data_IF_249385220338
#
_entry.id   IF_249385220338
#
_cell.length_a   1.000
_cell.length_b   1.000
_cell.length_c   1.000
_cell.angle_alpha   90.00
_cell.angle_beta   90.00
_cell.angle_gamma   90.00
#
_symmetry.space_group_name_H-M   'P 1'
#
loop_
_entity.id
_entity.type
_entity.pdbx_description
1 polymer ?
#
# COMPACT_ATOMS: atom_id res chain seq x y z
N UNK A 1 -30.66 60.03 -35.55
CA UNK A 1 -31.16 59.64 -34.11
C UNK A 1 -31.60 57.98 -34.64
N UNK A 2 -30.50 57.18 -33.68
CA UNK A 2 -29.80 57.23 -32.50
C UNK A 2 -28.72 55.73 -33.23
N UNK A 3 -27.82 55.70 -32.78
CA UNK A 3 -26.48 55.26 -33.26
C UNK A 3 -26.38 53.91 -32.90
N UNK A 4 -26.01 53.11 -34.00
CA UNK A 4 -25.04 51.89 -34.31
C UNK A 4 -25.15 51.19 -32.41
N UNK A 5 -24.71 50.12 -32.11
CA UNK A 5 -23.91 49.30 -30.98
C UNK A 5 -23.82 47.95 -31.50
N UNK A 6 -22.79 47.52 -31.60
CA UNK A 6 -22.16 46.42 -31.78
C UNK A 6 -21.58 45.76 -30.40
N UNK A 7 -22.09 44.95 -29.67
CA UNK A 7 -21.71 44.58 -28.71
C UNK A 7 -21.54 42.75 -28.65
N UNK A 8 -20.36 42.41 -29.67
CA UNK A 8 -19.95 41.43 -28.89
C UNK A 8 -19.63 40.63 -28.03
N UNK A 9 -20.57 40.00 -26.93
CA UNK A 9 -19.57 39.58 -25.80
C UNK A 9 -19.43 38.31 -26.44
N UNK A 10 -18.10 38.25 -26.64
CA UNK A 10 -17.04 37.07 -26.40
C UNK A 10 -17.06 36.10 -25.07
N UNK A 11 -17.96 35.12 -24.75
CA UNK A 11 -17.93 34.54 -23.79
C UNK A 11 -16.70 33.50 -23.55
N UNK A 12 -15.86 34.20 -22.92
CA UNK A 12 -14.58 33.37 -22.64
C UNK A 12 -14.75 32.90 -21.75
N UNK A 13 -15.35 31.18 -21.82
CA UNK A 13 -15.09 29.90 -20.63
C UNK A 13 -13.87 29.55 -20.75
N UNK A 14 -13.33 30.14 -19.64
CA UNK A 14 -12.13 29.81 -18.92
C UNK A 14 -12.41 27.97 -18.61
N UNK A 15 -11.92 27.00 -19.62
CA UNK A 15 -11.96 25.92 -19.60
C UNK A 15 -10.57 25.80 -18.61
N UNK A 16 -11.13 26.01 -17.25
CA UNK A 16 -10.16 25.37 -16.45
C UNK A 16 -9.65 24.02 -16.52
N UNK A 17 -8.40 23.91 -16.67
CA UNK A 17 -7.34 22.36 -16.38
C UNK A 17 -7.88 22.67 -15.06
N UNK A 18 -8.34 21.41 -14.58
CA UNK A 18 -8.84 20.72 -13.66
C UNK A 18 -7.20 20.17 -13.41
N UNK A 19 -5.84 20.73 -12.55
CA UNK A 19 -4.71 20.46 -12.43
C UNK A 19 -5.23 18.51 -11.91
N UNK A 20 -4.52 17.59 -12.27
CA UNK A 20 -3.84 16.68 -11.49
C UNK A 20 -3.66 16.74 -9.96
N UNK A 21 -4.79 16.74 -9.36
CA UNK A 21 -4.68 17.01 -8.09
C UNK A 21 -3.77 15.79 -7.35
N UNK A 22 -2.62 15.96 -7.34
CA UNK A 22 -1.26 15.02 -6.50
C UNK A 22 -1.71 14.55 -5.45
N UNK A 23 -2.29 13.86 -5.31
CA UNK A 23 -3.26 13.12 -4.34
C UNK A 23 -1.86 13.08 -2.73
N UNK A 24 -1.31 13.79 -2.03
CA UNK A 24 -0.73 14.13 -0.96
C UNK A 24 -0.42 12.79 -0.44
N UNK A 25 0.71 12.18 -1.04
CA UNK A 25 0.54 10.38 -0.61
C UNK A 25 0.81 10.68 1.63
N UNK A 26 -0.28 9.64 1.65
CA UNK A 26 -0.19 9.55 2.81
C UNK A 26 1.39 8.60 3.18
N UNK A 27 2.29 8.49 2.57
CA UNK A 27 3.70 7.80 2.46
C UNK A 27 4.36 7.86 3.78
N UNK A 28 3.75 8.47 4.95
CA UNK A 28 4.61 8.59 6.28
C UNK A 28 4.42 7.16 6.72
N UNK A 29 3.62 6.21 6.79
CA UNK A 29 3.32 4.80 7.03
C UNK A 29 3.85 3.97 6.16
N UNK A 30 3.89 3.97 4.75
CA UNK A 30 3.56 3.28 4.20
C UNK A 30 5.63 2.61 3.74
N UNK A 31 5.92 0.88 3.71
CA UNK A 31 7.08 0.78 3.77
C UNK A 31 7.34 0.63 2.20
N UNK A 32 7.56 1.97 1.79
CA UNK A 32 7.44 1.72 -0.07
C UNK A 32 9.12 2.27 -0.42
N UNK A 33 9.29 1.93 -1.89
CA UNK A 33 10.89 1.33 -2.18
C UNK A 33 10.23 2.21 -3.74
N UNK A 34 10.82 3.81 -3.17
CA UNK A 34 10.16 4.86 -4.53
C UNK A 34 8.85 4.75 -5.40
N UNK A 35 8.22 4.78 -4.53
CA UNK A 35 6.77 4.51 -4.19
C UNK A 35 5.94 3.22 -4.69
N UNK A 36 7.07 2.15 -4.82
CA UNK A 36 6.54 0.77 -5.06
C UNK A 36 6.42 -0.13 -3.56
N UNK A 37 5.17 -0.67 -3.10
CA UNK A 37 4.93 -1.40 -2.00
C UNK A 37 5.40 -2.87 -2.67
N UNK A 38 6.04 -3.76 -1.12
CA UNK A 38 5.94 -4.89 -1.21
C UNK A 38 7.23 -5.21 -1.84
N UNK A 39 8.18 -4.53 -2.53
CA UNK A 39 9.28 -4.60 -2.94
C UNK A 39 8.58 -5.07 -4.75
N UNK A 40 7.65 -4.73 -5.21
CA UNK A 40 7.04 -5.21 -6.65
C UNK A 40 6.57 -6.66 -6.34
N UNK A 41 6.18 -7.35 -5.51
CA UNK A 41 4.99 -8.71 -5.36
C UNK A 41 3.69 -8.15 -5.30
N UNK A 42 3.60 -9.18 -6.10
CA UNK A 42 1.51 -9.07 -5.97
C UNK A 42 0.93 -9.67 -4.29
N UNK A 43 0.30 -8.97 -4.30
CA UNK A 43 -0.09 -8.63 -2.88
C UNK A 43 -1.42 -9.52 -2.97
N UNK A 44 -2.48 -9.85 -3.94
CA UNK A 44 -3.49 -10.42 -3.96
C UNK A 44 -2.39 -12.21 -3.95
N UNK A 45 -1.49 -12.58 -4.82
CA UNK A 45 -1.16 -13.76 -4.14
C UNK A 45 -0.64 -14.31 -3.21
N UNK A 46 -0.34 -13.73 -2.17
CA UNK A 46 0.08 -14.05 -0.79
C UNK A 46 -1.55 -14.78 -0.53
N UNK A 47 -3.05 -14.53 -1.01
CA UNK A 47 -4.16 -15.45 -0.36
C UNK A 47 -5.18 -16.26 -1.27
N UNK A 48 -4.84 -16.01 -2.59
CA UNK A 48 -5.08 -16.76 -3.69
C UNK A 48 -4.01 -17.77 -4.09
N UNK A 49 -3.08 -17.92 -3.58
CA UNK A 49 -2.00 -18.74 -4.29
C UNK A 49 -0.95 -19.43 -2.96
N UNK A 50 -1.38 -18.62 -1.85
CA UNK A 50 -0.53 -18.81 -0.54
C UNK A 50 1.18 -18.94 -0.86
N UNK A 51 1.13 -17.94 -1.90
CA UNK A 51 2.69 -17.70 -2.25
C UNK A 51 2.87 -16.26 -2.63
N UNK A 52 4.07 -15.81 -2.54
CA UNK A 52 4.95 -14.63 -3.01
C UNK A 52 5.31 -14.75 -4.44
N UNK A 53 4.22 -13.89 -5.05
CA UNK A 53 5.00 -14.18 -6.52
C UNK A 53 5.37 -12.65 -6.68
N UNK A 54 6.31 -12.40 -7.97
CA UNK A 54 6.86 -10.87 -8.27
C UNK A 54 5.54 -10.59 -9.44
N UNK A 55 5.42 -9.43 -9.46
CA UNK A 55 4.48 -8.41 -10.07
C UNK A 55 5.34 -8.04 -11.67
N UNK A 56 4.26 -8.07 -12.53
CA UNK A 56 4.54 -7.43 -13.74
C UNK A 56 4.19 -5.92 -13.40
N UNK A 57 5.86 -4.50 -13.74
CA UNK A 57 5.26 -3.69 -13.66
C UNK A 57 3.79 -2.95 -14.29
N UNK A 58 4.03 -3.42 -15.80
CA UNK A 58 2.66 -3.28 -16.84
C UNK A 58 1.56 -3.66 -16.36
N UNK A 59 1.15 -4.39 -15.34
CA UNK A 59 0.21 -4.79 -14.69
C UNK A 59 0.00 -4.79 -13.26
N UNK A 60 -0.47 -3.05 -13.00
CA UNK A 60 0.13 -2.15 -12.11
C UNK A 60 -1.06 -1.11 -11.12
N UNK A 61 -1.63 -1.05 -10.46
CA UNK A 61 -2.70 -0.48 -9.83
C UNK A 61 -1.96 0.51 -8.44
N UNK A 62 -2.74 1.80 -8.57
CA UNK A 62 -2.22 2.82 -7.42
C UNK A 62 -3.24 2.76 -6.60
N UNK A 63 -2.76 2.92 -4.87
CA UNK A 63 -4.26 3.16 -3.96
C UNK A 63 -3.16 3.38 -2.82
N UNK A 64 -3.97 4.39 -1.90
CA UNK A 64 -3.26 5.41 -0.59
C UNK A 64 -1.45 5.81 -1.52
N UNK A 65 -1.71 6.41 -2.48
CA UNK A 65 -0.10 7.05 -3.25
C UNK A 65 0.76 5.71 -3.27
N UNK A 66 0.43 4.38 -2.85
CA UNK A 66 1.11 2.95 -3.16
C UNK A 66 0.68 2.81 -3.91
N UNK A 67 1.79 2.54 -5.03
CA UNK A 67 1.97 1.16 -6.44
C UNK A 67 2.00 -0.38 -6.06
N UNK A 68 1.43 -0.81 -6.36
CA UNK A 68 0.79 -2.53 -6.33
C UNK A 68 1.13 -2.83 -7.82
N UNK A 69 2.26 -4.08 -7.66
CA UNK A 69 2.43 -4.84 -9.34
C UNK A 69 1.82 -6.29 -9.08
N UNK A 70 1.37 -7.09 -10.20
CA UNK A 70 0.41 -8.10 -10.10
C UNK A 70 1.05 -8.93 -11.33
N UNK A 71 0.67 -10.24 -10.35
CA UNK A 71 1.61 -11.60 -11.48
C UNK A 71 0.43 -11.58 -12.90
N UNK A 72 -0.41 -11.35 -12.96
CA UNK A 72 -1.20 -11.51 -13.43
C UNK A 72 -2.81 -10.13 -13.95
N UNK A 73 -3.54 -10.31 -14.83
CA UNK A 73 -4.92 -9.36 -14.90
C UNK A 73 -5.90 -9.97 -13.74
N UNK A 74 -6.21 -11.32 -13.60
CA UNK A 74 -7.09 -11.65 -12.77
C UNK A 74 -6.62 -10.96 -11.37
N UNK A 75 -5.27 -10.94 -10.81
CA UNK A 75 -5.01 -10.20 -9.47
C UNK A 75 -5.24 -8.86 -9.65
N UNK A 76 -4.82 -8.12 -10.35
CA UNK A 76 -5.43 -6.39 -10.37
C UNK A 76 -6.50 -6.19 -10.82
N UNK A 77 -7.78 -7.10 -11.14
CA UNK A 77 -8.78 -6.75 -11.03
C UNK A 77 -9.17 -7.18 -9.74
N UNK A 78 -8.77 -8.19 -8.87
CA UNK A 78 -9.39 -8.31 -7.25
C UNK A 78 -8.97 -7.43 -6.78
N UNK A 79 -7.62 -6.95 -6.73
CA UNK A 79 -7.48 -6.17 -6.13
C UNK A 79 -8.11 -4.51 -6.28
N UNK A 80 -8.21 -4.24 -7.31
CA UNK A 80 -9.47 -2.98 -7.55
C UNK A 80 -10.59 -2.69 -7.12
N UNK A 81 -10.76 -4.07 -7.06
CA UNK A 81 -11.98 -4.23 -6.04
C UNK A 81 -12.56 -3.89 -5.02
N UNK A 82 -11.68 -4.58 -3.86
CA UNK A 82 -11.24 -4.67 -2.58
C UNK A 82 -10.01 -4.39 -2.56
N UNK A 83 -9.08 -3.35 -2.42
CA UNK A 83 -7.64 -3.02 -1.94
C UNK A 83 -7.47 -3.34 -0.36
N UNK A 84 -7.87 -2.99 0.28
CA UNK A 84 -7.79 -2.55 1.65
C UNK A 84 -7.73 -4.24 2.27
N UNK A 85 -8.43 -5.39 1.46
CA UNK A 85 -7.95 -6.23 2.46
C UNK A 85 -6.59 -7.06 1.52
N UNK A 86 -6.56 -6.84 0.71
CA UNK A 86 -5.31 -7.34 -0.17
C UNK A 86 -3.93 -6.57 0.30
N UNK A 87 -4.29 -5.07 1.20
CA UNK A 87 -2.82 -4.61 1.71
C UNK A 87 -2.84 -5.15 2.67
N UNK A 88 -0.94 -5.00 3.04
CA UNK A 88 0.01 -5.91 4.17
C UNK A 88 -0.54 -4.71 5.11
N UNK A 89 -0.97 -5.45 6.29
CA UNK A 89 -0.69 -5.22 7.36
C UNK A 89 0.20 -4.10 8.21
N UNK A 90 0.30 -3.07 8.68
CA UNK A 90 1.67 -2.45 9.54
C UNK A 90 2.12 -1.32 8.25
N UNK A 91 1.33 -0.98 6.79
CA UNK A 91 1.83 -0.79 5.88
C UNK A 91 2.87 -1.34 4.74
N UNK A 92 3.14 -2.59 5.49
CA UNK A 92 3.80 -3.43 4.76
C UNK A 92 5.22 -3.64 5.55
N UNK A 93 5.73 -3.12 6.80
CA UNK A 93 6.68 -3.38 7.53
C UNK A 93 6.61 -4.62 8.32
N UNK A 94 7.84 -4.83 8.63
CA UNK A 94 7.76 -6.52 9.54
C UNK A 94 7.36 -6.49 10.68
N UNK A 95 6.18 -6.88 10.60
CA UNK A 95 5.03 -7.70 12.06
C UNK A 95 5.67 -7.65 13.26
N UNK A 96 7.03 -8.58 13.16
CA UNK A 96 7.90 -8.99 14.32
C UNK A 96 7.93 -7.12 14.82
N UNK A 97 9.07 -6.52 14.06
CA UNK A 97 9.72 -5.28 14.38
C UNK A 97 8.46 -4.21 15.03
N UNK A 98 7.10 -4.66 14.62
CA UNK A 98 6.00 -3.52 14.89
C UNK A 98 6.05 -3.73 16.66
N UNK A 99 5.91 -5.41 16.43
CA UNK A 99 5.49 -5.29 18.11
C UNK A 99 6.56 -4.56 19.26
N UNK A 100 8.17 -3.60 18.81
CA UNK A 100 8.07 -2.70 19.12
C UNK A 100 8.33 -1.49 18.66
N UNK A 101 7.61 -1.13 17.95
CA UNK A 101 7.31 -0.06 17.47
C UNK A 101 8.46 0.55 16.24
N UNK A 102 8.72 -0.39 15.96
CA UNK A 102 10.07 0.03 14.77
C UNK A 102 9.62 -0.60 13.47
N UNK A 103 10.03 0.73 11.94
CA UNK A 103 9.44 0.27 10.85
C UNK A 103 10.82 -0.48 10.41
N UNK A 104 10.64 -1.89 9.99
CA UNK A 104 12.23 -2.37 9.57
C UNK A 104 11.57 -3.26 7.99
N UNK A 105 12.01 -3.16 7.48
CA UNK A 105 11.85 -3.46 5.74
C UNK A 105 11.48 -5.25 6.06
N UNK A 106 11.23 -5.70 4.82
CA UNK A 106 10.74 -7.21 4.82
C UNK A 106 11.46 -8.01 3.87
N UNK A 107 11.13 -9.22 3.49
CA UNK A 107 11.23 -10.23 3.23
C UNK A 107 10.18 -10.74 2.27
N UNK A 108 9.97 -10.35 0.83
CA UNK A 108 8.38 -10.53 0.36
C UNK A 108 7.86 -11.73 0.27
N UNK A 109 9.49 -13.33 0.39
CA UNK A 109 8.63 -14.70 0.55
C UNK A 109 8.63 -14.67 1.91
N UNK A 110 9.31 -13.88 3.18
CA UNK A 110 8.72 -14.33 4.37
C UNK A 110 7.45 -13.78 4.58
N UNK A 111 6.31 -14.31 5.01
CA UNK A 111 5.13 -14.18 5.39
C UNK A 111 4.22 -14.84 6.06
N UNK A 112 3.03 -14.88 6.57
CA UNK A 112 1.89 -15.04 7.03
C UNK A 112 0.49 -14.50 7.17
N UNK A 113 -0.72 -15.55 6.64
CA UNK A 113 -1.86 -15.06 6.58
C UNK A 113 -2.30 -15.16 7.71
N UNK A 114 -2.90 -14.36 8.80
CA UNK A 114 -3.83 -14.54 10.25
C UNK A 114 -5.01 -13.42 9.66
N UNK A 115 -6.30 -13.97 10.44
CA UNK A 115 -7.21 -12.98 10.55
C UNK A 115 -7.44 -12.17 9.19
N UNK A 116 -7.26 -13.03 8.19
CA UNK A 116 -7.72 -12.62 6.98
C UNK A 116 -6.95 -11.21 6.61
N UNK A 117 -5.00 -10.95 6.88
CA UNK A 117 -4.59 -10.00 7.00
C UNK A 117 -3.09 -10.65 6.71
N UNK A 118 -2.45 -9.89 5.79
CA UNK A 118 -1.09 -10.48 5.68
C UNK A 118 0.17 -9.52 6.45
N UNK A 119 0.60 -10.41 6.76
CA UNK A 119 1.90 -10.39 7.70
C UNK A 119 3.21 -10.34 7.00
N UNK A 120 3.90 -9.14 6.72
CA UNK A 120 5.89 -9.34 6.42
C UNK A 120 6.55 -9.25 7.09
N UNK A 121 7.96 -9.96 7.07
CA UNK A 121 8.86 -9.94 8.25
C UNK A 121 10.09 -10.40 7.31
N UNK A 122 10.96 -9.63 8.51
CA UNK A 122 12.70 -9.58 7.83
C UNK A 122 12.64 -10.94 8.43
N UNK A 123 13.36 -11.33 6.98
CA UNK A 123 14.95 -12.26 6.69
C UNK A 123 15.17 -12.13 5.61
N UNK A 124 16.84 -12.72 6.24
CA UNK A 124 18.22 -11.97 6.00
C UNK A 124 19.05 -12.53 6.47
N UNK A 125 19.75 -14.00 5.82
CA UNK A 125 21.18 -14.63 6.35
C UNK A 125 20.34 -15.78 7.62
N UNK A 126 20.90 -14.90 8.63
CA UNK A 126 20.96 -15.76 9.72
C UNK A 126 19.71 -15.30 10.45
N UNK A 127 19.00 -14.38 10.37
CA UNK A 127 17.44 -13.70 10.93
C UNK A 127 16.42 -13.87 10.37
N UNK A 128 15.85 -14.89 11.10
CA UNK A 128 14.14 -15.13 10.15
C UNK A 128 13.23 -14.57 11.53
N UNK A 129 12.63 -13.39 11.28
CA UNK A 129 11.75 -13.17 12.26
C UNK A 129 10.15 -13.58 12.41
N UNK A 130 10.21 -14.53 11.49
CA UNK A 130 8.53 -15.13 11.21
C UNK A 130 9.20 -16.28 12.14
N UNK A 131 10.09 -16.95 12.42
CA UNK A 131 10.41 -18.10 13.74
C UNK A 131 10.32 -17.50 14.77
N UNK A 132 10.97 -16.37 15.42
CA UNK A 132 10.32 -15.47 16.10
C UNK A 132 9.12 -14.84 17.00
N UNK A 133 8.29 -14.90 15.46
CA UNK A 133 7.10 -14.34 15.76
C UNK A 133 6.38 -15.68 16.03
N UNK A 134 6.53 -16.76 15.88
CA UNK A 134 6.11 -17.68 16.02
C UNK A 134 5.72 -18.45 17.29
N UNK A 135 6.88 -17.77 17.80
CA UNK A 135 7.15 -18.39 19.71
C UNK A 135 5.84 -17.88 20.52
N UNK A 136 5.79 -16.49 20.14
CA UNK A 136 5.29 -15.57 20.97
C UNK A 136 3.97 -15.13 20.34
N UNK A 137 3.64 -15.50 19.14
CA UNK A 137 2.78 -15.07 18.54
C UNK A 137 1.38 -14.18 18.75
N UNK A 138 1.02 -14.91 19.82
CA UNK A 138 -0.01 -14.02 20.52
C UNK A 138 0.14 -12.78 21.15
N UNK A 139 1.45 -12.21 21.72
CA UNK A 139 1.56 -11.41 22.02
C UNK A 139 2.29 -10.41 21.27
N UNK A 140 3.08 -10.77 20.83
CA UNK A 140 3.95 -9.83 19.62
C UNK A 140 2.69 -9.38 18.86
N UNK A 141 1.68 -10.35 18.54
CA UNK A 141 0.39 -9.76 17.66
C UNK A 141 -0.38 -8.42 18.85
N UNK A 142 -0.42 -8.60 19.45
CA UNK A 142 -1.53 -7.66 20.27
C UNK A 142 -0.54 -6.32 20.57
N UNK A 143 0.78 -6.17 20.78
CA UNK A 143 2.02 -5.66 21.03
C UNK A 143 2.07 -4.78 19.51
N UNK A 144 2.40 -5.23 18.30
CA UNK A 144 2.20 -4.82 17.35
C UNK A 144 0.97 -4.22 16.77
N UNK A 145 -0.01 -4.52 17.19
CA UNK A 145 -1.76 -3.63 16.99
C UNK A 145 -1.85 -2.32 17.64
N UNK A 146 -1.02 -2.66 18.95
CA UNK A 146 -1.25 -1.26 19.96
C UNK A 146 -0.09 -0.14 19.68
N UNK A 147 1.22 -0.74 18.85
CA UNK A 147 2.14 0.38 18.48
C UNK A 147 1.76 0.81 17.11
N UNK A 148 1.15 0.12 16.34
CA UNK A 148 0.79 0.38 15.36
C UNK A 148 -0.21 1.58 15.33
N UNK A 149 -1.93 1.56 16.51
CA UNK A 149 -2.59 2.54 16.56
C UNK A 149 -1.78 3.36 16.52
N UNK A 150 -0.88 3.27 17.41
CA UNK A 150 -0.02 4.51 18.11
C UNK A 150 1.01 5.51 17.54
N UNK A 151 1.34 4.89 15.81
CA UNK A 151 1.89 4.77 15.17
C UNK A 151 1.40 6.32 14.00
N UNK A 152 -0.25 5.21 13.67
CA UNK A 152 -1.15 6.12 12.61
C UNK A 152 -1.82 7.43 13.28
N UNK A 153 -1.74 7.20 14.50
CA UNK A 153 -2.69 8.67 15.56
C UNK A 153 -1.54 9.50 15.54
N UNK A 154 -0.91 9.59 15.38
CA UNK A 154 0.18 10.84 15.69
C UNK A 154 0.61 11.41 14.32
N UNK A 155 0.05 10.81 13.11
CA UNK A 155 -0.64 11.85 12.05
C UNK A 155 -1.66 12.57 11.72
#
# INVERSE_FOLDING_TARGET
MKKLSFALLLLICFSSLNGLNAQTINSGNYNLEKGLAIQGYDPVAYFTENKALEGNKSISSTHNGATYYFANIKHKTLFDNEPSKYEPAYGGYCAYAMAFGDKVKIDPETFKIKDDRLFLFYNFRFNNTLKDWNKDETNLFRKAESEWEKIISKN
#
